data_IF_226369580828
#
_entry.id   IF_226369580828
#
_cell.length_a   1.000
_cell.length_b   1.000
_cell.length_c   1.000
_cell.angle_alpha   90.00
_cell.angle_beta   90.00
_cell.angle_gamma   90.00
#
_symmetry.space_group_name_H-M   'P 1'
#
loop_
_entity.id
_entity.type
_entity.pdbx_description
1 polymer ?
#
# COMPACT_ATOMS: atom_id res chain seq x y z
N UNK A 1 -5.46 -15.99 19.75
CA UNK A 1 -7.05 -15.56 20.17
C UNK A 1 -7.40 -15.38 19.28
N UNK A 2 -8.40 -16.15 18.22
CA UNK A 2 -9.44 -15.47 17.11
C UNK A 2 -9.94 -15.02 17.20
N UNK A 3 -10.34 -13.67 16.19
CA UNK A 3 -11.28 -12.84 16.62
C UNK A 3 -12.37 -13.19 15.96
N UNK A 4 -13.18 -14.36 16.67
CA UNK A 4 -14.16 -15.33 15.98
C UNK A 4 -15.45 -14.69 15.66
N UNK A 5 -16.06 -13.61 15.91
CA UNK A 5 -17.31 -12.77 16.02
C UNK A 5 -17.43 -12.63 14.57
N UNK A 6 -15.95 -11.87 13.82
CA UNK A 6 -16.32 -11.50 12.38
C UNK A 6 -15.44 -12.40 11.29
N UNK A 7 -15.14 -13.79 11.35
CA UNK A 7 -14.48 -14.58 11.19
C UNK A 7 -12.87 -14.60 10.34
N UNK A 8 -12.16 -13.09 10.77
CA UNK A 8 -10.98 -12.81 10.68
C UNK A 8 -9.93 -13.54 11.22
N UNK A 9 -9.19 -14.06 10.57
CA UNK A 9 -8.01 -14.87 10.95
C UNK A 9 -6.68 -13.87 11.01
N UNK A 10 -6.76 -13.91 12.43
CA UNK A 10 -5.43 -12.94 12.60
C UNK A 10 -4.45 -13.69 12.87
N UNK A 11 -3.27 -13.27 11.81
CA UNK A 11 -1.94 -13.47 11.74
C UNK A 11 -1.19 -12.92 12.27
N UNK A 12 0.16 -13.44 13.60
CA UNK A 12 0.86 -12.96 14.30
C UNK A 12 2.35 -12.71 13.91
N UNK A 13 2.83 -11.84 14.14
CA UNK A 13 4.49 -11.80 13.96
C UNK A 13 5.31 -11.93 15.44
N UNK A 14 6.79 -13.10 15.15
CA UNK A 14 7.11 -12.97 16.91
C UNK A 14 7.53 -11.62 17.10
N UNK A 15 7.83 -11.73 18.50
CA UNK A 15 8.01 -10.46 18.97
C UNK A 15 9.77 -9.92 18.65
N UNK A 16 9.80 -8.72 18.46
CA UNK A 16 10.82 -7.53 18.24
C UNK A 16 11.41 -8.36 16.92
N UNK A 17 10.29 -8.65 15.83
CA UNK A 17 10.82 -9.12 14.01
C UNK A 17 9.85 -7.87 13.25
N UNK A 18 10.00 -7.00 13.87
CA UNK A 18 9.54 -5.81 12.95
C UNK A 18 10.02 -6.23 11.10
N UNK A 19 10.62 -6.69 10.55
CA UNK A 19 10.98 -6.93 9.35
C UNK A 19 9.92 -8.03 8.44
N UNK A 20 9.00 -8.88 9.06
CA UNK A 20 8.27 -9.74 8.96
C UNK A 20 6.89 -8.90 8.82
N UNK A 21 6.72 -7.70 9.17
CA UNK A 21 5.83 -6.51 9.13
C UNK A 21 6.13 -5.74 7.74
N UNK A 22 5.56 -5.54 6.81
CA UNK A 22 5.19 -5.40 5.58
C UNK A 22 4.51 -3.73 5.75
N UNK A 23 3.87 -3.38 6.45
CA UNK A 23 3.38 -2.29 6.87
C UNK A 23 4.16 -1.23 7.54
N UNK A 24 5.18 -2.26 8.13
CA UNK A 24 6.28 -0.98 8.77
C UNK A 24 7.21 -0.21 7.97
N UNK A 25 7.26 -0.39 6.62
CA UNK A 25 7.93 0.60 5.93
C UNK A 25 6.80 1.37 5.38
N UNK A 26 5.51 1.50 4.65
CA UNK A 26 4.37 2.26 4.69
C UNK A 26 4.35 3.80 6.21
N UNK A 27 4.28 2.61 6.99
CA UNK A 27 4.07 3.26 8.41
C UNK A 27 5.23 4.74 8.13
N UNK A 28 6.61 4.38 7.76
CA UNK A 28 8.15 4.84 7.74
C UNK A 28 7.82 6.03 6.99
N UNK A 29 7.20 5.89 5.86
CA UNK A 29 7.11 6.85 4.73
C UNK A 29 5.79 7.18 5.04
N UNK A 30 4.84 7.21 5.59
CA UNK A 30 3.49 7.82 5.71
C UNK A 30 3.77 9.05 7.00
N UNK A 31 4.72 8.54 7.88
CA UNK A 31 5.31 9.58 9.22
C UNK A 31 6.02 10.58 8.57
N UNK A 32 6.72 10.34 7.56
CA UNK A 32 7.73 11.58 6.79
C UNK A 32 6.93 12.61 6.41
N UNK A 33 5.85 12.43 5.47
CA UNK A 33 4.55 13.30 4.74
C UNK A 33 4.34 13.84 6.05
N UNK A 34 3.68 13.07 7.17
CA UNK A 34 2.95 13.83 8.18
C UNK A 34 3.73 14.66 8.93
N UNK A 35 4.78 14.42 9.16
CA UNK A 35 6.05 15.39 9.76
C UNK A 35 5.49 16.85 8.97
N UNK A 36 6.00 16.81 7.49
CA UNK A 36 5.98 17.64 6.83
C UNK A 36 4.53 18.43 6.86
N UNK A 37 3.20 17.93 6.54
CA UNK A 37 2.34 18.83 6.78
C UNK A 37 2.07 19.14 7.74
N UNK A 38 2.58 18.38 9.14
CA UNK A 38 1.83 18.95 10.42
C UNK A 38 3.11 20.51 11.14
N UNK A 39 4.07 20.62 10.22
CA UNK A 39 5.17 21.24 10.84
C UNK A 39 5.52 21.79 12.04
N UNK A 40 5.31 22.61 12.62
CA UNK A 40 5.17 22.78 14.18
C UNK A 40 4.13 22.55 15.04
N UNK A 41 3.15 22.56 14.42
CA UNK A 41 1.70 22.25 15.31
C UNK A 41 1.43 21.05 15.56
N UNK A 42 2.10 20.43 16.33
CA UNK A 42 1.78 18.50 16.28
C UNK A 42 0.33 18.30 17.01
N UNK A 43 -0.59 18.78 17.44
CA UNK A 43 -1.63 18.30 17.66
C UNK A 43 -2.78 18.47 16.39
N UNK A 44 -2.70 19.06 15.46
CA UNK A 44 -3.27 19.11 14.20
C UNK A 44 -3.28 18.50 13.35
N UNK A 45 -2.35 17.16 13.81
CA UNK A 45 -2.32 15.49 12.85
C UNK A 45 -3.63 15.35 12.08
N UNK A 46 -4.14 15.19 12.84
CA UNK A 46 -5.67 14.59 12.53
C UNK A 46 -6.64 14.98 11.62
N UNK A 47 -6.28 15.87 10.92
CA UNK A 47 -6.99 17.46 10.03
C UNK A 47 -6.02 16.68 9.17
N UNK A 48 -4.88 16.71 8.72
CA UNK A 48 -4.12 16.85 7.39
C UNK A 48 -4.36 14.82 6.95
N UNK A 49 -4.61 13.91 7.65
CA UNK A 49 -5.30 12.85 7.60
C UNK A 49 -5.78 12.35 5.98
N UNK A 50 -6.64 12.80 5.81
CA UNK A 50 -7.59 12.95 4.67
C UNK A 50 -6.52 13.29 3.52
N UNK A 51 -6.00 14.28 3.79
CA UNK A 51 -5.50 14.77 2.41
C UNK A 51 -4.23 13.81 2.42
N UNK A 52 -3.43 13.53 3.30
CA UNK A 52 -2.10 12.49 3.56
C UNK A 52 -2.78 10.92 3.01
N UNK A 53 -3.96 10.72 3.19
CA UNK A 53 -4.26 9.58 2.19
C UNK A 53 -4.44 9.82 0.91
N UNK A 54 -5.31 10.84 0.67
CA UNK A 54 -5.50 11.50 -0.93
C UNK A 54 -3.93 11.17 -1.93
N UNK A 55 -3.05 11.80 -1.12
CA UNK A 55 -2.06 12.42 -2.16
C UNK A 55 -0.88 10.37 -2.09
N UNK A 56 -1.58 9.87 -1.16
CA UNK A 56 -0.70 7.78 -0.65
C UNK A 56 -1.46 7.53 -1.41
N UNK A 57 -3.06 7.61 -2.27
CA UNK A 57 -4.20 6.93 -2.95
C UNK A 57 -3.73 7.19 -4.45
N UNK A 58 -3.40 8.26 -4.66
CA UNK A 58 -3.39 8.83 -5.98
C UNK A 58 -1.87 8.52 -6.41
N UNK A 59 -1.04 8.17 -5.86
CA UNK A 59 0.53 8.26 -6.34
C UNK A 59 0.50 6.99 -7.02
N UNK A 60 1.30 7.17 -8.16
CA UNK A 60 1.60 6.13 -8.57
C UNK A 60 3.08 4.83 -7.91
N UNK A 61 2.81 3.75 -7.37
CA UNK A 61 3.81 2.81 -7.13
C UNK A 61 4.62 2.58 -8.00
N UNK A 62 6.20 2.38 -7.95
CA UNK A 62 6.86 2.00 -8.57
C UNK A 62 6.98 0.21 -9.02
N UNK A 63 6.90 -0.30 -7.71
CA UNK A 63 6.64 -1.84 -7.53
C UNK A 63 4.70 -2.10 -7.79
N UNK A 64 4.18 -1.81 -8.30
CA UNK A 64 2.76 -2.04 -8.40
C UNK A 64 2.51 -1.32 -10.26
N UNK A 65 2.90 -0.35 -10.73
CA UNK A 65 2.82 0.54 -11.58
C UNK A 65 1.63 1.11 -11.76
N UNK A 66 0.92 0.96 -10.74
CA UNK A 66 -0.43 1.67 -10.75
C UNK A 66 -0.45 2.66 -9.62
N UNK A 67 -1.95 3.56 -9.51
CA UNK A 67 -2.02 3.98 -7.98
C UNK A 67 -3.15 3.19 -7.02
N UNK A 68 -3.38 3.33 -5.82
CA UNK A 68 -3.81 2.32 -5.20
C UNK A 68 -5.28 2.47 -5.13
N UNK A 69 -5.32 4.09 -5.37
CA UNK A 69 -6.95 4.69 -5.69
C UNK A 69 -7.41 3.15 -6.97
N UNK A 70 -6.64 3.14 -7.78
CA UNK A 70 -7.04 2.06 -9.16
C UNK A 70 -7.33 1.10 -8.84
N UNK A 71 -6.37 0.23 -7.94
CA UNK A 71 -6.57 -0.91 -7.68
C UNK A 71 -7.64 -1.24 -6.58
N UNK A 72 -7.96 -0.34 -5.89
CA UNK A 72 -8.97 -0.71 -4.76
C UNK A 72 -10.53 -0.21 -4.87
N UNK A 73 -10.44 0.86 -6.01
CA UNK A 73 -12.24 1.33 -6.39
C UNK A 73 -12.38 0.73 -7.91
N UNK A 74 -11.52 0.69 -8.67
CA UNK A 74 -11.66 0.51 -10.24
C UNK A 74 -11.16 1.74 -11.34
N UNK A 75 -10.72 3.13 -10.41
CA UNK A 75 -10.49 4.01 -10.88
C UNK A 75 -9.63 5.12 -10.31
N UNK A 76 -9.54 6.02 -10.91
CA UNK A 76 -8.89 6.89 -10.16
C UNK A 76 -9.28 7.85 -9.02
N UNK A 77 -8.25 8.15 -8.02
CA UNK A 77 -9.10 9.34 -7.44
C UNK A 77 -9.49 10.60 -8.42
N UNK A 78 -10.76 11.32 -7.67
CA UNK A 78 -10.60 12.77 -8.62
C UNK A 78 -10.18 14.00 -7.67
N UNK A 79 -9.41 14.48 -7.92
CA UNK A 79 -9.53 16.16 -7.13
C UNK A 79 -10.85 16.70 -7.34
N UNK A 80 -10.80 17.68 -6.53
CA UNK A 80 -12.42 18.21 -6.72
C UNK A 80 -12.55 19.08 -7.84
N UNK A 81 -11.74 19.38 -8.32
CA UNK A 81 -11.54 20.47 -9.96
C UNK A 81 -11.74 19.17 -11.00
N UNK A 82 -11.39 18.16 -10.96
CA UNK A 82 -11.82 17.39 -12.07
C UNK A 82 -12.92 16.43 -11.36
N UNK A 83 -13.88 16.68 -10.61
CA UNK A 83 -14.77 16.28 -10.49
C UNK A 83 -15.85 17.47 -11.23
N UNK A 84 -15.46 18.31 -11.11
CA UNK A 84 -16.52 19.50 -11.63
C UNK A 84 -15.85 19.87 -13.13
N UNK A 85 -15.10 19.23 -13.65
CA UNK A 85 -15.11 19.18 -15.17
C UNK A 85 -15.60 18.71 -15.46
N UNK A 86 -15.29 16.80 -15.01
CA UNK A 86 -16.18 15.73 -15.49
C UNK A 86 -17.61 15.59 -15.87
N UNK A 87 -18.15 16.97 -14.53
CA UNK A 87 -19.64 16.90 -14.57
C UNK A 87 -20.03 17.37 -15.96
N UNK A 88 -19.42 18.59 -15.87
CA UNK A 88 -19.93 19.38 -17.04
C UNK A 88 -19.69 18.60 -18.54
N UNK A 89 -18.55 17.75 -18.67
CA UNK A 89 -18.12 16.70 -20.28
C UNK A 89 -19.50 15.92 -19.88
N UNK A 90 -20.17 15.75 -18.90
CA UNK A 90 -20.79 14.48 -19.35
C UNK A 90 -22.35 15.01 -19.55
N UNK A 91 -22.47 16.55 -18.64
CA UNK A 91 -23.84 16.91 -19.11
C UNK A 91 -23.64 17.19 -20.43
N UNK A 92 -22.55 17.51 -21.13
CA UNK A 92 -22.38 18.00 -22.30
C UNK A 92 -22.58 16.62 -23.62
N UNK A 93 -22.34 15.24 -22.72
CA UNK A 93 -22.39 14.19 -23.66
C UNK A 93 -23.62 13.50 -22.99
N UNK A 94 -24.95 13.17 -23.47
CA UNK A 94 -25.75 12.53 -23.74
C UNK A 94 -25.70 11.18 -23.48
N UNK A 95 -24.23 10.85 -23.19
CA UNK A 95 -23.33 9.18 -23.52
C UNK A 95 -23.76 8.50 -22.19
N UNK A 96 -24.45 8.01 -21.18
CA UNK A 96 -24.64 6.85 -20.31
C UNK A 96 -24.38 5.38 -20.83
N UNK A 97 -23.49 4.55 -21.21
CA UNK A 97 -23.33 3.77 -22.18
C UNK A 97 -22.63 3.07 -20.64
N UNK A 98 -23.63 2.14 -20.40
CA UNK A 98 -22.43 0.62 -19.07
C UNK A 98 -21.62 0.44 -20.08
N UNK A 99 -19.98 0.59 -20.33
CA UNK A 99 -19.25 -0.29 -20.84
C UNK A 99 -18.05 -1.17 -19.81
N UNK A 100 -19.55 -1.39 -18.47
CA UNK A 100 -18.79 -1.82 -17.42
C UNK A 100 -18.31 -3.41 -17.79
N UNK A 101 -18.69 -3.97 -18.17
CA UNK A 101 -18.65 -5.92 -18.34
C UNK A 101 -17.27 -6.31 -19.33
N UNK A 102 -16.92 -4.74 -20.08
CA UNK A 102 -15.29 -4.75 -20.89
C UNK A 102 -14.56 -4.10 -20.25
N UNK A 103 -14.82 -3.06 -19.32
CA UNK A 103 -14.10 -2.40 -18.47
C UNK A 103 -13.57 -3.50 -17.19
N UNK A 104 -14.27 -4.09 -16.86
CA UNK A 104 -14.22 -5.44 -15.55
C UNK A 104 -13.30 -6.50 -16.12
N UNK A 105 -13.55 -6.41 -17.18
CA UNK A 105 -12.37 -7.89 -17.57
C UNK A 105 -10.90 -7.51 -17.69
N UNK A 106 -11.09 -5.54 -18.23
CA UNK A 106 -9.50 -5.42 -18.24
C UNK A 106 -9.33 -5.10 -16.78
N UNK A 107 -9.86 -4.52 -15.48
CA UNK A 107 -9.49 -4.33 -14.66
C UNK A 107 -8.97 -5.89 -13.60
N UNK A 108 -9.61 -6.73 -14.28
CA UNK A 108 -9.46 -8.26 -13.59
C UNK A 108 -7.68 -8.14 -14.07
N UNK A 109 -7.92 -8.23 -15.08
CA UNK A 109 -6.08 -8.38 -16.00
C UNK A 109 -5.42 -7.26 -15.24
N UNK A 110 -5.67 -6.25 -14.96
CA UNK A 110 -4.72 -5.26 -14.52
C UNK A 110 -4.73 -5.86 -12.57
N UNK A 111 -5.32 -6.85 -12.09
CA UNK A 111 -4.68 -7.05 -10.65
C UNK A 111 -4.43 -7.63 -10.21
N UNK A 112 -4.27 -8.81 -11.96
CA UNK A 112 -3.19 -9.70 -11.61
C UNK A 112 -1.32 -9.53 -12.52
N UNK A 113 -1.52 -8.33 -13.20
CA UNK A 113 -0.54 -7.21 -13.32
C UNK A 113 0.35 -7.05 -12.20
N UNK A 114 -0.45 -6.22 -11.65
CA UNK A 114 -0.17 -5.75 -10.32
C UNK A 114 0.60 -6.45 -9.42
N UNK A 115 -0.39 -7.68 -9.07
CA UNK A 115 0.18 -8.76 -8.36
C UNK A 115 1.77 -9.52 -8.87
N UNK A 116 1.58 -9.01 -9.98
CA UNK A 116 3.03 -10.24 -10.44
C UNK A 116 4.51 -9.03 -9.80
N UNK A 117 3.64 -7.99 -10.32
CA UNK A 117 4.80 -6.50 -10.26
C UNK A 117 5.30 -6.42 -8.66
N UNK A 118 4.17 -6.73 -7.65
CA UNK A 118 4.68 -6.72 -6.78
C UNK A 118 5.30 -8.08 -6.04
N UNK A 119 5.14 -9.06 -6.53
CA UNK A 119 5.94 -10.31 -6.78
C UNK A 119 6.99 -10.16 -6.94
N UNK A 120 7.69 -9.64 -8.16
CA UNK A 120 8.81 -9.74 -8.61
C UNK A 120 9.52 -8.61 -7.83
N UNK A 121 9.11 -7.54 -7.61
CA UNK A 121 9.72 -6.57 -7.24
C UNK A 121 10.51 -6.95 -5.13
N UNK A 122 9.16 -7.66 -4.32
CA UNK A 122 9.35 -8.92 -3.45
C UNK A 122 10.91 -9.54 -3.56
N UNK A 123 10.54 -10.81 -4.79
CA UNK A 123 11.56 -11.55 -5.16
C UNK A 123 13.00 -10.54 -4.70
N UNK A 124 13.09 -9.43 -6.00
CA UNK A 124 14.44 -8.88 -6.00
C UNK A 124 14.91 -8.89 -4.46
N UNK A 125 14.21 -8.03 -3.83
CA UNK A 125 14.45 -7.35 -2.66
C UNK A 125 14.76 -8.20 -1.57
N UNK A 126 14.10 -9.58 -1.72
CA UNK A 126 14.71 -10.56 -0.48
C UNK A 126 15.92 -11.47 -1.56
N UNK A 127 16.19 -11.58 -2.65
CA UNK A 127 17.94 -11.77 -3.43
C UNK A 127 18.85 -10.65 -2.68
N UNK A 128 18.62 -9.37 -3.11
CA UNK A 128 19.51 -8.45 -2.10
C UNK A 128 19.74 -8.62 -0.74
N UNK A 129 18.64 -9.03 -0.25
CA UNK A 129 18.79 -9.00 1.49
C UNK A 129 19.69 -10.76 1.64
N UNK A 130 19.04 -11.80 0.33
CA UNK A 130 19.68 -13.03 1.10
C UNK A 130 21.57 -12.95 0.54
N UNK A 131 21.49 -11.49 -0.39
CA UNK A 131 23.25 -11.59 -0.78
C UNK A 131 24.11 -10.50 0.13
N UNK A 132 23.15 -10.16 0.88
CA UNK A 132 24.03 -9.20 1.65
C UNK A 132 24.13 -10.06 3.59
N UNK A 133 23.62 -11.03 3.43
CA UNK A 133 23.22 -11.95 4.59
C UNK A 133 25.05 -12.36 4.88
N UNK A 134 25.63 -11.79 6.03
CA UNK A 134 26.91 -13.27 6.33
C UNK A 134 26.12 -14.49 6.66
N UNK A 135 26.86 -15.55 6.85
CA UNK A 135 26.70 -16.91 6.98
C UNK A 135 27.02 -16.61 8.55
N UNK A 136 25.94 -17.23 9.18
CA UNK A 136 25.68 -17.42 11.10
C UNK A 136 26.85 -17.96 10.91
N UNK A 137 27.60 -18.06 12.32
CA UNK A 137 28.73 -18.84 12.46
C UNK A 137 27.90 -20.05 12.92
N UNK A 138 28.17 -21.07 13.04
CA UNK A 138 27.76 -22.66 13.12
C UNK A 138 27.21 -22.02 14.49
N UNK A 139 26.11 -22.17 15.37
CA UNK A 139 26.02 -22.24 16.22
C UNK A 139 26.61 -23.45 16.74
N UNK A 140 27.41 -23.89 17.70
CA UNK A 140 28.17 -24.75 18.56
C UNK A 140 27.32 -24.76 19.98
N UNK A 141 26.83 -25.88 20.17
CA UNK A 141 26.08 -26.04 21.29
C UNK A 141 26.25 -25.55 22.45
N UNK A 142 27.28 -24.85 22.69
CA UNK A 142 27.94 -24.53 23.91
C UNK A 142 28.09 -22.56 24.43
N UNK A 143 27.49 -21.80 23.01
CA UNK A 143 27.28 -20.41 23.55
C UNK A 143 26.47 -19.94 24.45
N UNK A 144 27.03 -20.42 25.75
CA UNK A 144 25.42 -20.15 27.08
C UNK A 144 25.04 -18.73 26.92
N UNK A 145 24.03 -18.22 26.95
CA UNK A 145 23.01 -17.00 26.81
C UNK A 145 23.56 -16.82 28.64
N UNK A 146 24.05 -16.06 28.86
CA UNK A 146 24.33 -15.28 30.36
C UNK A 146 22.68 -14.27 30.88
N UNK A 147 22.11 -15.19 31.61
CA UNK A 147 21.48 -14.62 32.31
C UNK A 147 21.48 -13.31 32.58
#
# INVERSE_FOLDING_TARGET
MQMNVLGVKQNLIPLHHPEANPVERKNRDMKVVLVQFVGNDRWSWSRYLPAIRFAFESAVYASIDRTLAFLMFGREMRDPMGFQRDIKSNLDKDNFVSQNTAYLRKFAHYIIQAKEHVGKSQNLTKDQADRRRKMSPICQFADLVLL
#
